data_IF_293712881520
#
_entry.id   IF_293712881520
#
_cell.length_a   1.000
_cell.length_b   1.000
_cell.length_c   1.000
_cell.angle_alpha   90.00
_cell.angle_beta   90.00
_cell.angle_gamma   90.00
#
_symmetry.space_group_name_H-M   'P 1'
#
loop_
_entity.id
_entity.type
_entity.pdbx_description
1 polymer ?
#
# COMPACT_ATOMS: atom_id res chain seq x y z
N UNK A 1 -19.34 -5.32 13.07
CA UNK A 1 -18.64 -4.97 11.58
C UNK A 1 -19.12 -5.27 10.18
N UNK A 2 -19.34 -4.65 9.34
CA UNK A 2 -20.14 -4.81 8.24
C UNK A 2 -18.09 -4.97 7.48
N UNK A 3 -18.59 -6.55 6.88
CA UNK A 3 -17.63 -7.00 5.38
C UNK A 3 -17.22 -6.02 4.42
N UNK A 4 -15.98 -5.02 4.20
CA UNK A 4 -16.06 -4.75 3.46
C UNK A 4 -16.27 -5.29 1.93
N UNK A 5 -17.84 -4.51 1.71
CA UNK A 5 -17.93 -4.87 -0.02
C UNK A 5 -16.83 -4.34 -1.29
N UNK A 6 -16.73 -5.44 -1.38
CA UNK A 6 -15.98 -5.47 -2.55
C UNK A 6 -17.07 -5.34 -3.76
N UNK A 7 -16.62 -4.13 -4.45
CA UNK A 7 -17.59 -3.99 -5.89
C UNK A 7 -16.81 -4.77 -7.03
N UNK A 8 -15.87 -5.46 -7.13
CA UNK A 8 -14.94 -5.86 -8.26
C UNK A 8 -15.83 -7.19 -8.32
N UNK A 9 -15.66 -7.52 -10.04
CA UNK A 9 -16.15 -8.50 -10.09
C UNK A 9 -14.79 -9.78 -10.35
N UNK A 10 -15.33 -10.97 -10.28
CA UNK A 10 -14.44 -12.12 -10.45
C UNK A 10 -13.51 -12.00 -11.32
N UNK A 11 -13.54 -11.58 -12.78
CA UNK A 11 -12.85 -10.95 -13.54
C UNK A 11 -12.74 -9.89 -13.52
N UNK A 12 -11.30 -9.50 -13.47
CA UNK A 12 -10.34 -8.29 -13.26
C UNK A 12 -11.32 -7.30 -15.10
N UNK A 13 -11.94 -6.14 -14.90
CA UNK A 13 -12.14 -5.25 -15.78
C UNK A 13 -10.99 -5.33 -17.09
N UNK A 14 -10.38 -5.47 -17.16
CA UNK A 14 -8.97 -4.66 -17.64
C UNK A 14 -8.68 -5.95 -18.65
N UNK A 15 -9.32 -7.63 -18.12
CA UNK A 15 -9.38 -8.83 -18.83
C UNK A 15 -10.33 -8.75 -19.56
N UNK A 16 -11.08 -8.23 -19.70
CA UNK A 16 -12.57 -8.37 -20.65
C UNK A 16 -12.54 -8.28 -22.41
N UNK A 17 -11.84 -7.35 -22.28
CA UNK A 17 -11.18 -7.20 -24.12
C UNK A 17 -10.46 -8.28 -24.34
N UNK A 18 -9.46 -8.78 -23.48
CA UNK A 18 -8.97 -10.12 -23.99
C UNK A 18 -9.32 -10.85 -23.72
N UNK A 19 -10.58 -11.58 -23.17
CA UNK A 19 -11.28 -12.64 -22.58
C UNK A 19 -12.00 -12.69 -23.81
N UNK A 20 -12.80 -11.62 -24.39
CA UNK A 20 -13.33 -11.37 -25.59
C UNK A 20 -13.03 -11.92 -27.18
N UNK A 21 -11.94 -11.38 -27.22
CA UNK A 21 -11.01 -11.66 -28.76
C UNK A 21 -10.71 -12.77 -28.36
N UNK A 22 -10.30 -13.76 -26.66
CA UNK A 22 -9.27 -14.84 -27.60
C UNK A 22 -10.68 -15.97 -27.27
N UNK A 23 -11.78 -15.58 -26.60
CA UNK A 23 -13.17 -16.50 -27.36
C UNK A 23 -13.81 -16.57 -28.23
N UNK A 24 -13.76 -15.41 -29.28
CA UNK A 24 -14.31 -15.06 -30.21
C UNK A 24 -12.78 -15.94 -31.21
N UNK A 25 -11.86 -15.83 -30.88
CA UNK A 25 -10.71 -16.57 -32.11
C UNK A 25 -10.75 -18.24 -32.20
N UNK A 26 -11.10 -18.39 -30.64
CA UNK A 26 -11.45 -19.89 -30.33
C UNK A 26 -12.70 -20.37 -31.12
N UNK A 27 -14.03 -19.62 -31.06
CA UNK A 27 -15.50 -19.98 -31.82
C UNK A 27 -14.90 -20.20 -33.10
N UNK A 28 -14.52 -19.48 -33.44
CA UNK A 28 -13.93 -19.06 -35.15
C UNK A 28 -13.60 -20.45 -35.55
N UNK A 29 -12.17 -20.48 -34.71
CA UNK A 29 -11.32 -21.38 -34.95
C UNK A 29 -11.68 -22.76 -35.16
N UNK A 30 -12.44 -23.08 -34.31
CA UNK A 30 -13.64 -24.25 -33.83
C UNK A 30 -14.56 -24.29 -34.91
N UNK A 31 -15.22 -23.65 -35.89
CA UNK A 31 -16.01 -23.97 -37.10
C UNK A 31 -15.41 -24.46 -38.24
N UNK A 32 -13.96 -23.91 -38.07
CA UNK A 32 -13.37 -24.30 -39.26
C UNK A 32 -12.44 -25.81 -38.56
N UNK A 33 -12.06 -25.87 -37.34
CA UNK A 33 -11.36 -27.02 -37.19
C UNK A 33 -11.53 -27.23 -35.75
N UNK A 34 -11.69 -28.70 -35.66
CA UNK A 34 -11.56 -28.92 -34.02
C UNK A 34 -10.73 -29.38 -33.38
N UNK A 35 -9.72 -29.48 -33.84
CA UNK A 35 -8.25 -30.06 -33.37
C UNK A 35 -7.13 -28.71 -33.22
N UNK A 36 -7.62 -27.78 -33.66
CA UNK A 36 -6.70 -26.76 -33.89
C UNK A 36 -7.13 -25.61 -32.70
N UNK A 37 -8.67 -25.78 -32.47
CA UNK A 37 -9.72 -24.99 -31.78
C UNK A 37 -9.14 -25.47 -30.16
N UNK A 38 -8.63 -26.31 -29.78
CA UNK A 38 -7.90 -26.80 -28.10
C UNK A 38 -7.11 -26.11 -28.28
N UNK A 39 -5.95 -25.50 -29.09
CA UNK A 39 -4.69 -24.64 -28.59
C UNK A 39 -5.59 -23.18 -27.81
N UNK A 40 -6.41 -22.64 -29.11
CA UNK A 40 -7.26 -21.58 -28.81
C UNK A 40 -7.83 -21.24 -27.67
N UNK A 41 -8.39 -22.85 -27.45
CA UNK A 41 -9.30 -23.02 -26.09
C UNK A 41 -8.42 -22.74 -24.34
N UNK A 42 -7.37 -23.19 -24.81
CA UNK A 42 -6.33 -23.15 -23.65
C UNK A 42 -5.54 -21.77 -23.61
N UNK A 43 -5.75 -21.00 -24.48
CA UNK A 43 -4.85 -19.50 -24.76
C UNK A 43 -6.53 -18.87 -24.04
N UNK A 44 -7.46 -19.17 -24.24
CA UNK A 44 -8.77 -18.85 -23.40
C UNK A 44 -9.04 -18.42 -22.02
N UNK A 45 -8.54 -20.20 -21.34
CA UNK A 45 -8.51 -20.05 -20.25
C UNK A 45 -7.75 -19.53 -19.73
N UNK A 46 -5.92 -19.76 -20.20
CA UNK A 46 -5.13 -18.63 -19.72
C UNK A 46 -5.17 -17.53 -19.22
N UNK A 47 -6.29 -16.52 -20.28
CA UNK A 47 -6.25 -15.26 -19.94
C UNK A 47 -7.34 -15.24 -18.87
N UNK A 48 -8.53 -16.00 -18.89
CA UNK A 48 -9.63 -16.30 -18.16
C UNK A 48 -8.28 -16.35 -16.44
N UNK A 49 -7.83 -17.06 -16.16
CA UNK A 49 -7.05 -18.03 -15.28
C UNK A 49 -5.96 -16.47 -15.01
N UNK A 50 -5.55 -15.47 -15.98
CA UNK A 50 -4.71 -14.44 -15.42
C UNK A 50 -5.42 -13.30 -14.66
N UNK A 51 -6.61 -13.07 -15.40
CA UNK A 51 -7.52 -12.02 -15.19
C UNK A 51 -8.41 -12.40 -13.92
N UNK A 52 -8.30 -13.29 -13.31
CA UNK A 52 -8.93 -13.58 -12.18
C UNK A 52 -8.81 -12.58 -10.83
N UNK A 53 -9.74 -12.42 -10.31
CA UNK A 53 -9.64 -11.46 -9.32
C UNK A 53 -10.83 -11.74 -7.77
N UNK A 54 -10.39 -13.25 -7.20
CA UNK A 54 -11.23 -13.30 -6.16
C UNK A 54 -11.01 -12.45 -4.89
N UNK A 55 -12.12 -12.92 -4.57
CA UNK A 55 -12.61 -11.69 -2.99
C UNK A 55 -12.08 -12.73 -2.41
N UNK A 56 -11.05 -12.29 -1.07
CA UNK A 56 -10.32 -12.51 -0.05
C UNK A 56 -10.48 -11.91 1.63
N UNK A 57 -10.38 -12.39 2.37
CA UNK A 57 -10.78 -11.98 4.04
C UNK A 57 -8.86 -11.85 4.33
N UNK A 58 -8.61 -10.70 4.63
CA UNK A 58 -8.08 -10.06 5.27
C UNK A 58 -7.87 -10.19 7.53
N UNK A 59 -6.97 -9.99 7.85
CA UNK A 59 -6.65 -9.99 9.43
C UNK A 59 -6.91 -9.14 9.90
N UNK A 60 -8.03 -8.73 10.43
CA UNK A 60 -9.01 -7.57 11.41
C UNK A 60 -7.58 -7.08 12.33
N UNK A 61 -6.42 -7.77 12.52
CA UNK A 61 -5.46 -6.98 13.64
C UNK A 61 -5.09 -5.26 12.83
N UNK A 62 -5.31 -4.64 13.92
CA UNK A 62 -5.06 -2.99 13.57
C UNK A 62 -3.14 -2.76 13.23
N UNK A 63 -2.33 -3.42 13.48
CA UNK A 63 -1.18 -3.25 12.98
C UNK A 63 -0.86 -4.35 11.87
N UNK A 64 -1.33 -5.09 11.52
CA UNK A 64 -1.27 -5.96 10.14
C UNK A 64 -1.03 -5.60 9.19
N UNK A 65 -0.05 -5.73 8.21
CA UNK A 65 0.34 -4.82 6.99
C UNK A 65 0.31 -6.70 6.13
N UNK A 66 -0.79 -6.54 5.06
CA UNK A 66 -1.27 -7.38 4.21
C UNK A 66 -0.19 -7.31 3.29
N UNK A 67 -0.70 -8.73 2.64
CA UNK A 67 0.52 -8.68 1.13
C UNK A 67 -0.44 -8.14 0.18
N UNK A 68 -0.27 -6.93 -0.69
CA UNK A 68 -0.29 -6.12 -1.37
C UNK A 68 -0.60 -7.02 -2.57
N UNK A 69 -0.12 -8.66 -2.88
CA UNK A 69 -0.06 -9.10 -4.45
C UNK A 69 0.17 -10.52 -3.62
N UNK A 70 -0.23 -11.66 -4.67
CA UNK A 70 0.12 -13.01 -4.95
C UNK A 70 1.63 -13.31 -5.38
N UNK A 71 1.83 -14.10 -4.68
CA UNK A 71 3.47 -14.40 -4.87
C UNK A 71 4.13 -14.92 -3.92
N UNK A 72 6.02 -14.47 -4.19
CA UNK A 72 6.59 -15.09 -3.52
C UNK A 72 7.70 -14.20 -2.98
N UNK A 73 7.54 -14.22 -1.71
CA UNK A 73 8.62 -13.21 -0.69
C UNK A 73 10.20 -13.62 -1.95
N UNK A 74 10.92 -12.07 -2.24
CA UNK A 74 12.12 -12.63 -3.12
C UNK A 74 13.37 -11.35 -1.74
N UNK A 75 12.42 -10.39 -0.89
CA UNK A 75 13.74 -9.29 -0.15
C UNK A 75 12.77 -8.98 1.23
N UNK A 76 13.38 -9.78 2.17
CA UNK A 76 13.41 -8.47 3.87
C UNK A 76 14.34 -8.45 4.01
N UNK A 77 14.89 -6.57 4.27
CA UNK A 77 15.74 -6.05 4.48
C UNK A 77 15.49 -5.11 4.98
N UNK A 78 16.57 -4.45 5.86
CA UNK A 78 16.08 -2.81 5.86
C UNK A 78 17.13 -1.89 4.99
N UNK A 79 16.49 -1.19 4.07
CA UNK A 79 16.75 -0.42 3.67
C UNK A 79 16.70 1.14 3.52
N UNK A 80 16.90 1.92 2.17
CA UNK A 80 16.32 3.07 2.49
C UNK A 80 14.98 3.51 1.43
N UNK A 81 13.95 4.04 2.03
CA UNK A 81 13.07 3.78 1.48
C UNK A 81 13.37 5.93 0.62
N UNK A 82 13.47 5.03 -0.86
CA UNK A 82 13.51 6.97 -1.94
C UNK A 82 12.31 7.59 -1.91
N UNK A 83 11.35 7.20 -1.69
CA UNK A 83 10.12 7.58 -2.12
C UNK A 83 9.10 8.53 -0.27
N UNK A 84 9.64 8.24 0.64
CA UNK A 84 8.89 8.69 1.85
C UNK A 84 10.71 9.07 2.49
N UNK A 85 11.28 9.19 1.95
CA UNK A 85 13.31 9.87 2.39
C UNK A 85 13.32 8.97 4.06
N UNK A 86 13.18 7.97 3.99
CA UNK A 86 13.50 7.31 5.70
C UNK A 86 14.22 5.91 5.61
N UNK A 87 14.69 5.65 6.54
CA UNK A 87 14.83 4.17 6.40
C UNK A 87 13.73 3.54 6.91
N UNK A 88 14.05 2.44 6.06
CA UNK A 88 12.59 1.11 5.70
C UNK A 88 12.94 -0.27 5.90
N UNK A 89 11.91 -0.79 6.86
CA UNK A 89 11.88 -2.26 5.94
C UNK A 89 10.95 -2.70 5.06
N UNK A 90 12.00 -3.48 4.23
CA UNK A 90 11.39 -3.72 2.59
C UNK A 90 11.07 -5.43 2.85
N UNK A 91 9.74 -5.46 2.41
CA UNK A 91 9.24 -6.46 2.42
C UNK A 91 8.68 -6.51 0.20
N UNK A 92 9.75 -7.55 -0.53
CA UNK A 92 8.97 -7.70 -2.04
C UNK A 92 8.58 -8.85 -2.30
N UNK A 93 7.00 -9.00 -2.86
CA UNK A 93 6.61 -9.75 -3.42
C UNK A 93 6.70 -10.20 -4.78
N UNK A 94 7.43 -10.89 -5.41
CA UNK A 94 7.42 -11.35 -6.91
C UNK A 94 6.07 -12.04 -7.59
N UNK A 95 5.47 -12.10 -8.11
CA UNK A 95 4.27 -12.33 -9.13
C UNK A 95 5.05 -12.88 -10.20
N UNK A 96 4.79 -14.36 -10.50
CA UNK A 96 4.85 -14.87 -12.07
C UNK A 96 3.53 -14.73 -12.56
N UNK A 97 3.35 -15.59 -13.82
CA UNK A 97 2.05 -14.96 -14.88
C UNK A 97 1.05 -15.82 -14.26
N UNK A 98 1.46 -17.37 -13.27
CA UNK A 98 -0.20 -17.70 -12.79
C UNK A 98 -0.84 -17.16 -11.51
N UNK A 99 0.06 -16.23 -11.02
CA UNK A 99 -0.34 -15.22 -9.81
C UNK A 99 -1.55 -14.26 -9.90
N UNK A 100 -2.64 -13.83 -8.91
CA UNK A 100 -3.45 -13.06 -9.19
C UNK A 100 -2.28 -11.64 -9.38
N UNK A 101 -3.07 -10.99 -10.26
CA UNK A 101 -2.41 -9.59 -10.45
C UNK A 101 -2.58 -7.92 -10.09
N UNK A 102 -4.07 -8.17 -9.39
CA UNK A 102 -4.39 -7.08 -8.98
C UNK A 102 -3.51 -6.71 -7.27
N UNK A 103 -3.76 -5.85 -7.51
CA UNK A 103 -2.61 -5.11 -6.33
C UNK A 103 -3.70 -4.55 -5.63
N UNK A 104 -3.25 -4.67 -3.97
CA UNK A 104 -4.17 -4.19 -3.15
C UNK A 104 -3.24 -3.12 -1.82
N UNK A 105 -4.10 -2.45 -1.28
CA UNK A 105 -3.65 -1.75 -0.17
C UNK A 105 -3.28 -2.33 1.01
N UNK A 106 -1.91 -2.34 1.15
CA UNK A 106 -0.97 -2.91 2.69
C UNK A 106 -2.13 -2.98 3.83
N UNK A 107 -2.51 -1.70 3.94
CA UNK A 107 -3.26 -0.98 4.98
C UNK A 107 -4.32 -0.01 4.66
N UNK A 108 -4.70 0.26 6.28
CA UNK A 108 -5.84 1.10 6.00
C UNK A 108 -5.20 2.39 5.82
N UNK A 109 -5.26 3.58 5.28
CA UNK A 109 -4.57 4.85 5.32
C UNK A 109 -5.19 5.89 4.19
N UNK A 110 -4.96 6.98 4.57
CA UNK A 110 -4.78 8.27 3.30
C UNK A 110 -3.60 8.35 2.27
N UNK A 111 -3.72 8.01 1.05
CA UNK A 111 -2.55 8.40 0.27
C UNK A 111 -2.28 10.00 -0.02
N UNK A 112 -1.25 9.63 0.47
CA UNK A 112 0.11 10.84 0.46
C UNK A 112 0.67 11.61 -0.41
N UNK A 113 0.91 10.67 -1.14
CA UNK A 113 1.27 10.64 -2.78
C UNK A 113 1.62 9.47 -3.44
N UNK A 114 1.61 9.72 -5.07
CA UNK A 114 1.65 9.09 -5.90
C UNK A 114 2.60 9.50 -7.01
N UNK A 115 3.58 8.80 -7.69
CA UNK A 115 4.10 9.37 -8.62
C UNK A 115 4.78 8.03 -9.61
N UNK A 116 4.55 7.84 -10.42
CA UNK A 116 5.16 7.22 -11.78
C UNK A 116 6.30 7.36 -12.27
N UNK A 117 7.37 6.31 -12.38
CA UNK A 117 8.61 6.52 -12.67
C UNK A 117 8.67 5.61 -13.95
N UNK A 118 8.93 6.44 -15.27
CA UNK A 118 9.37 5.63 -16.26
C UNK A 118 10.35 5.03 -16.33
N UNK A 119 10.61 3.51 -16.65
CA UNK A 119 12.33 2.67 -16.47
C UNK A 119 12.34 1.90 -17.85
N UNK A 120 13.04 0.40 -17.24
CA UNK A 120 13.63 -0.67 -17.91
C UNK A 120 12.61 -1.49 -17.70
N UNK A 121 12.56 -2.59 -18.38
CA UNK A 121 11.87 -4.14 -17.85
C UNK A 121 12.42 -5.37 -17.61
N UNK A 122 13.40 -5.29 -16.20
CA UNK A 122 14.54 -6.29 -15.88
C UNK A 122 13.56 -7.09 -15.50
N UNK A 123 13.71 -8.52 -15.22
CA UNK A 123 12.98 -9.42 -14.57
C UNK A 123 13.04 -8.98 -13.08
N UNK A 124 11.63 -8.78 -12.62
CA UNK A 124 11.28 -7.74 -11.35
C UNK A 124 11.93 -8.85 -10.18
N UNK A 125 12.38 -10.23 -10.49
CA UNK A 125 13.06 -11.01 -9.80
C UNK A 125 14.49 -10.08 -8.76
N UNK A 126 15.29 -9.61 -9.88
CA UNK A 126 16.38 -8.98 -9.77
C UNK A 126 16.44 -7.95 -8.30
N UNK A 127 17.22 -7.80 -7.77
CA UNK A 127 17.20 -5.97 -6.73
C UNK A 127 16.84 -4.92 -7.64
N UNK A 128 18.03 -4.81 -8.56
CA UNK A 128 17.59 -3.49 -9.57
C UNK A 128 16.47 -3.36 -9.86
N UNK A 129 15.93 -4.33 -10.28
CA UNK A 129 14.28 -3.40 -10.86
C UNK A 129 13.85 -2.74 -9.85
N UNK A 130 14.21 -3.00 -8.52
CA UNK A 130 13.33 -1.59 -8.20
C UNK A 130 13.44 0.00 -7.92
N UNK A 131 14.86 0.18 -8.43
CA UNK A 131 15.08 1.35 -8.84
C UNK A 131 15.33 1.40 -10.59
N UNK A 132 15.71 0.51 -11.14
CA UNK A 132 15.47 1.07 -12.91
C UNK A 132 14.28 0.34 -13.62
N UNK A 133 13.16 -0.21 -13.13
CA UNK A 133 12.12 -0.82 -13.77
C UNK A 133 11.37 0.53 -13.86
N UNK A 134 10.10 0.55 -15.07
CA UNK A 134 8.98 0.97 -14.86
C UNK A 134 8.77 0.91 -13.60
N UNK A 135 7.98 2.03 -12.92
CA UNK A 135 7.42 1.56 -11.20
C UNK A 135 6.46 2.24 -10.55
N UNK A 136 5.52 2.33 -10.09
CA UNK A 136 5.01 3.14 -9.53
C UNK A 136 4.36 3.40 -7.83
N UNK A 137 4.68 4.42 -7.09
CA UNK A 137 4.87 4.47 -6.08
C UNK A 137 4.06 5.08 -5.11
N UNK A 138 3.20 4.97 -4.63
CA UNK A 138 2.32 4.94 -3.38
C UNK A 138 2.61 5.28 -2.43
N UNK A 139 2.74 6.41 -1.73
CA UNK A 139 3.05 6.55 0.13
C UNK A 139 1.44 7.12 0.41
N UNK A 140 1.23 5.71 2.01
CA UNK A 140 0.23 6.22 2.32
C UNK A 140 0.14 6.31 3.79
N UNK A 141 -0.53 7.10 4.56
CA UNK A 141 -0.48 7.23 5.95
C UNK A 141 -1.33 6.74 6.84
N UNK A 142 -1.17 5.91 7.63
CA UNK A 142 -2.44 5.18 8.35
C UNK A 142 -2.81 6.14 9.63
N UNK A 143 -4.16 6.12 9.68
CA UNK A 143 -4.81 6.36 10.70
C UNK A 143 -4.15 6.71 12.76
N UNK A 144 -2.87 5.72 12.59
CA UNK A 144 -1.88 5.60 13.46
C UNK A 144 -1.04 6.55 13.28
N UNK A 145 -0.48 7.59 12.15
CA UNK A 145 0.61 8.06 11.94
C UNK A 145 1.64 7.55 11.08
N UNK A 146 1.75 6.36 10.74
CA UNK A 146 2.76 5.10 10.68
C UNK A 146 2.55 5.62 8.52
N UNK A 147 4.14 5.61 8.23
CA UNK A 147 4.04 6.18 6.59
C UNK A 147 4.09 4.40 6.22
N UNK A 148 3.81 3.65 5.34
CA UNK A 148 4.01 2.93 4.59
C UNK A 148 3.71 3.10 2.93
N UNK A 149 4.93 2.96 2.25
CA UNK A 149 4.99 2.85 0.91
C UNK A 149 4.93 1.48 -0.04
N UNK A 150 4.02 1.66 -0.93
CA UNK A 150 3.93 0.15 -1.48
C UNK A 150 4.34 1.05 -2.93
N UNK A 151 5.10 -0.26 -3.53
CA UNK A 151 5.87 0.15 -4.89
C UNK A 151 5.62 -0.74 -6.05
N UNK A 152 4.69 -0.85 -7.11
CA UNK A 152 4.51 -1.47 -8.33
C UNK A 152 5.80 -1.43 -8.73
N UNK A 153 6.10 -2.36 -9.37
CA UNK A 153 7.79 -2.76 -10.16
C UNK A 153 6.73 -3.12 -11.65
N UNK A 154 7.37 -2.85 -12.74
CA UNK A 154 6.91 -3.75 -13.60
C UNK A 154 7.98 -4.96 -13.87
N UNK A 155 7.98 -5.92 -14.28
CA UNK A 155 9.12 -7.27 -14.57
C UNK A 155 9.22 -7.13 -16.16
N UNK A 156 9.65 -8.33 -16.74
CA UNK A 156 10.26 -8.67 -18.13
C UNK A 156 9.16 -8.38 -19.45
N UNK A 157 8.08 -8.85 -19.06
CA UNK A 157 6.85 -8.91 -20.24
C UNK A 157 5.92 -8.09 -19.77
N UNK A 158 6.11 -7.24 -18.35
CA UNK A 158 5.17 -6.28 -17.88
C UNK A 158 5.24 -5.29 -18.26
N UNK A 159 4.63 -4.87 -19.56
CA UNK A 159 4.06 -3.32 -19.96
C UNK A 159 3.43 -2.25 -20.00
N UNK A 160 2.63 -2.66 -18.60
CA UNK A 160 2.03 -1.23 -17.76
C UNK A 160 1.60 -1.53 -16.64
N UNK A 161 1.95 -0.68 -16.02
CA UNK A 161 0.85 -0.37 -14.12
C UNK A 161 -0.03 0.43 -14.71
N UNK A 162 -1.02 -0.32 -13.92
CA UNK A 162 -2.02 0.35 -13.39
C UNK A 162 -2.80 0.83 -12.10
N UNK A 163 -2.35 1.91 -11.96
CA UNK A 163 -2.67 2.45 -10.60
C UNK A 163 -4.01 3.68 -10.38
N UNK A 164 -4.89 3.28 -10.13
CA UNK A 164 -6.29 3.76 -9.35
C UNK A 164 -6.45 4.79 -8.15
N UNK A 165 -5.45 4.73 -7.34
CA UNK A 165 -5.19 5.41 -6.37
C UNK A 165 -4.98 6.84 -6.62
N UNK A 166 -5.87 7.98 -6.30
CA UNK A 166 -5.63 9.47 -5.86
C UNK A 166 -4.82 9.92 -4.94
N UNK A 167 -4.40 11.05 -4.84
CA UNK A 167 -4.03 11.62 -4.03
C UNK A 167 -5.24 12.09 -2.92
N UNK A 168 -4.94 12.10 -1.53
CA UNK A 168 -5.62 12.47 -0.57
C UNK A 168 -6.89 11.18 -0.36
N UNK A 169 -6.96 10.27 -1.41
CA UNK A 169 -7.76 9.13 -1.34
C UNK A 169 -7.80 8.30 -0.05
N UNK A 170 -8.71 7.80 0.49
CA UNK A 170 -8.79 7.06 1.62
C UNK A 170 -8.47 5.44 1.17
N UNK A 171 -8.20 4.95 1.27
CA UNK A 171 -7.89 3.45 1.06
C UNK A 171 -8.22 2.30 2.24
N UNK A 172 -9.12 1.13 2.22
CA UNK A 172 -9.50 0.56 3.35
C UNK A 172 -7.94 -0.66 2.83
N UNK A 173 -7.92 -1.11 3.79
CA UNK A 173 -7.04 -2.79 3.87
C UNK A 173 -7.35 -3.76 2.95
N UNK A 174 -6.78 -4.12 2.13
CA UNK A 174 -7.53 -4.61 1.05
C UNK A 174 -8.03 -4.68 0.01
N UNK A 175 -8.22 -3.22 -0.06
CA UNK A 175 -8.86 -2.01 -1.23
C UNK A 175 -7.79 -2.15 -2.26
N UNK A 176 -8.91 -2.71 -3.59
CA UNK A 176 -7.83 -2.88 -4.93
C UNK A 176 -7.56 -1.40 -5.47
N UNK A 177 -6.28 -0.78 -5.67
CA UNK A 177 -5.68 0.21 -6.15
C UNK A 177 -5.11 -0.13 -7.40
N UNK A 178 -5.12 -0.98 -7.83
CA UNK A 178 -4.33 -1.43 -9.16
C UNK A 178 -4.27 -2.70 -9.60
N UNK A 179 -3.32 -2.65 -10.86
CA UNK A 179 -3.18 -4.12 -11.91
C UNK A 179 -1.82 -4.03 -12.15
N UNK A 180 -0.50 -5.00 -12.29
CA UNK A 180 0.44 -5.01 -13.16
C UNK A 180 0.72 -5.86 -14.29
N UNK A 181 0.60 -6.08 -15.35
CA UNK A 181 0.25 -7.41 -16.42
C UNK A 181 1.79 -7.39 -17.08
N UNK A 182 1.27 -9.13 -16.94
CA UNK A 182 2.44 -9.91 -16.88
C UNK A 182 3.92 -9.57 -15.76
N UNK A 183 4.39 -10.29 -15.01
CA UNK A 183 5.27 -10.49 -14.52
C UNK A 183 5.98 -9.78 -13.91
N UNK A 184 5.77 -9.97 -12.34
CA UNK A 184 6.00 -8.19 -11.85
C UNK A 184 5.96 -8.51 -10.50
N UNK A 185 6.49 -7.12 -9.46
CA UNK A 185 6.65 -7.31 -8.03
C UNK A 185 5.93 -6.08 -7.11
N UNK A 186 5.88 -6.23 -6.09
CA UNK A 186 5.23 -5.02 -5.14
C UNK A 186 6.32 -5.42 -4.28
N UNK A 187 6.80 -4.03 -3.94
CA UNK A 187 7.57 -3.70 -2.87
C UNK A 187 7.06 -2.75 -1.52
N UNK A 188 7.06 -3.20 -0.65
CA UNK A 188 6.52 -2.38 0.79
C UNK A 188 7.56 -1.98 1.60
N UNK A 189 7.27 -0.82 2.01
CA UNK A 189 8.32 -0.45 2.72
C UNK A 189 7.85 0.36 4.21
N UNK A 190 7.96 -0.33 5.29
CA UNK A 190 7.43 -0.37 6.80
C UNK A 190 8.40 0.63 7.51
N UNK A 191 7.74 1.14 8.17
CA UNK A 191 8.47 1.62 9.53
C UNK A 191 9.24 0.94 9.97
N UNK A 192 10.56 1.22 10.73
CA UNK A 192 11.75 0.25 11.27
C UNK A 192 10.82 0.06 13.13
N UNK A 193 11.35 -1.23 13.48
CA UNK A 193 10.56 -1.67 14.63
C UNK A 193 9.07 -2.48 14.42
N UNK A 194 8.98 -2.45 12.51
CA UNK A 194 7.80 -3.39 12.67
C UNK A 194 8.36 -4.61 11.71
N UNK A 195 7.66 -5.90 12.41
CA UNK A 195 8.19 -7.03 12.66
C UNK A 195 7.76 -7.99 11.55
N UNK A 196 8.85 -9.13 10.69
CA UNK A 196 7.96 -9.47 9.45
C UNK A 196 7.69 -10.56 10.10
N UNK A 197 6.34 -11.09 9.66
CA UNK A 197 5.68 -12.26 9.72
C UNK A 197 6.09 -13.64 8.40
N UNK A 198 6.74 -13.00 7.76
CA UNK A 198 7.12 -13.92 6.17
C UNK A 198 9.40 -13.82 6.11
N UNK A 199 9.53 -14.67 5.85
CA UNK A 199 10.82 -15.13 5.13
C UNK A 199 10.71 -15.19 3.85
N UNK A 200 11.93 -14.93 3.05
CA UNK A 200 12.75 -14.88 1.99
C UNK A 200 12.29 -16.32 1.42
N UNK A 201 11.50 -16.63 0.21
CA UNK A 201 10.90 -17.67 0.07
C UNK A 201 9.30 -18.17 0.20
N UNK A 202 9.11 -17.48 1.21
CA UNK A 202 6.92 -17.88 1.01
C UNK A 202 6.38 -17.76 0.31
N UNK A 203 5.70 -18.74 0.14
CA UNK A 203 4.42 -18.15 -1.10
C UNK A 203 3.33 -17.36 -0.19
N UNK A 204 2.39 -16.21 -0.62
CA UNK A 204 2.05 -15.26 0.06
C UNK A 204 1.31 -15.24 -1.11
N UNK A 205 -0.64 -14.94 -0.43
CA UNK A 205 -1.68 -14.90 -0.92
C UNK A 205 -2.22 -13.25 -1.12
N UNK A 206 -2.38 -12.13 -1.07
CA UNK A 206 -3.08 -10.95 -1.56
C UNK A 206 -3.72 -11.37 -0.30
N UNK A 207 -4.34 -10.15 0.37
CA UNK A 207 -5.17 -9.37 1.97
C UNK A 207 -5.33 -10.70 2.32
N UNK A 208 -5.00 -12.16 2.16
CA UNK A 208 -4.93 -13.19 3.40
C UNK A 208 -3.73 -13.06 3.73
N UNK A 209 -2.45 -12.73 3.62
CA UNK A 209 -1.65 -13.55 4.24
C UNK A 209 -0.89 -11.99 5.08
N UNK A 210 -0.13 -11.88 6.48
CA UNK A 210 0.10 -11.06 7.30
C UNK A 210 1.56 -10.68 6.83
N UNK A 211 2.08 -9.94 6.39
CA UNK A 211 3.80 -9.63 5.65
C UNK A 211 4.49 -9.26 7.30
N UNK A 212 3.54 -8.66 8.22
CA UNK A 212 4.89 -7.95 8.83
C UNK A 212 4.00 -7.13 9.87
N UNK A 213 3.89 -6.65 11.00
CA UNK A 213 2.92 -5.88 11.97
C UNK A 213 3.50 -4.47 12.38
N UNK A 214 3.08 -3.42 11.93
CA UNK A 214 3.49 -2.37 12.47
C UNK A 214 3.89 -1.81 13.73
N UNK A 215 4.85 -1.03 14.36
CA UNK A 215 5.35 -0.91 15.50
C UNK A 215 4.27 -0.58 16.61
N UNK A 216 4.27 -1.13 17.59
CA UNK A 216 3.13 -0.67 18.62
C UNK A 216 3.91 0.75 18.91
N UNK A 217 3.14 2.11 18.55
CA UNK A 217 3.29 3.43 19.72
C UNK A 217 2.54 3.47 20.36
N UNK A 218 3.46 3.49 21.94
CA UNK A 218 2.83 3.84 22.79
C UNK A 218 2.45 5.32 22.48
N UNK A 219 0.99 5.53 22.20
CA UNK A 219 -0.02 7.17 22.27
C UNK A 219 1.36 7.74 23.77
N UNK A 220 2.16 8.68 23.55
CA UNK A 220 2.74 9.68 24.59
C UNK A 220 0.98 10.55 24.28
N UNK A 221 0.33 10.08 25.35
CA UNK A 221 -0.26 11.29 25.76
C UNK A 221 0.32 12.33 25.61
N UNK A 222 -0.86 12.88 24.45
CA UNK A 222 -0.30 15.03 25.16
C UNK A 222 -0.20 15.10 26.33
N UNK A 223 0.84 16.03 26.91
CA UNK A 223 0.64 16.34 27.96
C UNK A 223 -0.34 17.00 28.16
N UNK A 224 -1.69 16.75 29.01
CA UNK A 224 -3.07 17.80 29.67
C UNK A 224 -2.32 19.10 29.73
N UNK A 225 -2.04 20.41 29.19
CA UNK A 225 -1.92 21.57 29.61
C UNK A 225 -3.33 21.92 30.57
N UNK A 226 -2.68 21.17 31.85
CA UNK A 226 -3.12 21.68 33.28
C UNK A 226 -3.35 22.76 33.66
N UNK A 227 -4.65 23.74 33.69
CA UNK A 227 -4.57 24.85 34.00
C UNK A 227 -3.26 25.43 34.33
N UNK A 228 -3.26 26.52 34.47
CA UNK A 228 -2.74 27.71 35.23
C UNK A 228 -3.27 28.90 34.65
N UNK A 229 -4.54 28.57 35.31
CA UNK A 229 -5.33 30.03 36.37
C UNK A 229 -6.24 30.09 37.36
N UNK A 230 -5.33 30.04 38.52
CA UNK A 230 -6.01 30.38 39.56
C UNK A 230 -4.38 30.77 40.68
N UNK A 231 -4.11 32.19 40.92
CA UNK A 231 -3.70 32.31 41.74
C UNK A 231 -2.75 33.92 41.31
N UNK A 232 -4.22 35.05 40.93
CA UNK A 232 -4.00 35.96 41.27
C UNK A 232 -5.37 36.84 41.83
N UNK A 233 -5.84 36.67 43.22
CA UNK A 233 -6.53 37.69 43.60
C UNK A 233 -6.34 37.40 45.40
N UNK A 234 -5.36 38.10 45.91
CA UNK A 234 -5.82 38.26 47.27
C UNK A 234 -3.78 39.35 47.75
N UNK A 235 -3.78 40.71 47.75
CA UNK A 235 -3.49 41.56 48.25
C UNK A 235 -3.45 42.84 47.59
N UNK A 236 -4.47 43.07 48.35
CA UNK A 236 -4.52 44.88 47.86
C UNK A 236 -5.78 44.94 49.13
N UNK A 237 -4.94 45.39 50.43
CA UNK A 237 -5.74 45.83 51.07
C UNK A 237 -4.62 46.28 52.61
N UNK A 238 -4.17 47.18 53.04
CA UNK A 238 -3.19 48.56 54.22
C UNK A 238 -2.08 48.37 54.11
N UNK A 239 -2.28 49.68 53.93
CA UNK A 239 -1.89 50.77 54.72
C UNK A 239 -2.00 52.31 53.65
N UNK A 240 -2.70 52.81 54.14
CA UNK A 240 -2.77 54.41 53.88
C UNK A 240 -2.10 54.79 55.62
N UNK A 241 -1.44 55.53 55.34
CA UNK A 241 -1.32 56.82 56.66
C UNK A 241 0.53 57.75 56.49
N UNK A 242 0.53 58.62 56.50
CA UNK A 242 1.66 59.86 56.74
C UNK A 242 2.83 59.91 55.95
N UNK A 243 2.95 60.80 55.73
CA UNK A 243 3.05 62.25 55.96
C UNK A 243 3.38 62.91 55.31
N UNK A 244 3.02 64.27 54.60
CA UNK A 244 3.53 65.29 54.78
C UNK A 244 5.03 66.05 54.53
N UNK A 245 5.22 67.20 53.87
CA UNK A 245 6.87 68.40 54.41
C UNK A 245 7.88 67.43 53.83
N UNK A 246 8.50 68.28 52.76
CA UNK A 246 8.96 69.98 52.79
C UNK A 246 9.81 69.84 51.65
N UNK A 247 9.12 71.21 51.20
CA UNK A 247 9.84 72.56 50.52
C UNK A 247 11.36 72.25 49.98
N UNK A 248 11.34 72.29 48.59
CA UNK A 248 12.28 73.80 48.22
C UNK A 248 13.10 73.92 48.03
N UNK A 249 13.85 74.60 47.27
CA UNK A 249 15.21 75.52 46.58
C UNK A 249 16.31 74.46 45.86
N UNK A 250 16.24 74.93 44.39
CA UNK A 250 17.08 75.59 43.37
C UNK A 250 17.03 75.34 42.23
#
# INVERSE_FOLDING_TARGET
>A
MQTPHYPHPIIAREGWPFLAIAVAIALVVTYFSISWSILFWVIALFVLQFFRDPQRQGSSSPLAVISPADGRIVVVAEVDDPYAKRRALKISVFMNVFNVHSNRSPVDGTVQHVEYFPGKFFNASLDKASLENERNAMVLKTTRGDIVTAVQVAGLVAKRILCYAQLNQVLARGQRYGFIRFGSRVDVYLPIGSRPRVTIGDKVSATSTVLAELPEHVLQAEPTKAQSSQTESSQTESSQTESSQTKAAV
#
